data_IF_150524380073
#
_entry.id   IF_150524380073
#
_cell.length_a   1.000
_cell.length_b   1.000
_cell.length_c   1.000
_cell.angle_alpha   90.00
_cell.angle_beta   90.00
_cell.angle_gamma   90.00
#
_symmetry.space_group_name_H-M   'P 1'
#
loop_
_entity.id
_entity.type
_entity.pdbx_description
1 polymer ?
#
# COMPACT_ATOMS: atom_id res chain seq x y z
N UNK A 1 13.68 -21.47 11.60
CA UNK A 1 12.74 -21.22 10.93
C UNK A 1 12.57 -19.88 10.48
N UNK A 2 12.64 -18.46 11.04
CA UNK A 2 12.71 -17.59 10.51
C UNK A 2 13.61 -16.89 10.18
N UNK A 3 14.76 -17.46 9.57
CA UNK A 3 15.87 -16.90 9.12
C UNK A 3 15.87 -17.54 7.66
N UNK A 4 15.15 -18.80 7.38
CA UNK A 4 14.88 -18.89 5.72
C UNK A 4 14.13 -18.11 5.73
N UNK A 5 12.91 -17.62 5.76
CA UNK A 5 12.03 -16.88 5.59
C UNK A 5 12.32 -15.85 4.79
N UNK A 6 12.87 -14.87 6.35
CA UNK A 6 13.84 -14.16 5.99
C UNK A 6 14.54 -13.78 4.59
N UNK A 7 15.48 -14.92 4.27
CA UNK A 7 16.37 -15.29 3.43
C UNK A 7 15.23 -15.15 1.70
N UNK A 8 14.48 -16.07 1.33
CA UNK A 8 14.07 -16.61 0.82
C UNK A 8 13.39 -15.13 0.34
N UNK A 9 12.52 -14.43 1.49
CA UNK A 9 11.82 -12.87 1.19
C UNK A 9 12.71 -11.80 0.34
N UNK A 10 13.83 -11.94 0.95
CA UNK A 10 14.94 -10.78 0.34
C UNK A 10 16.11 -11.65 -1.34
N UNK A 11 15.33 -13.04 -1.87
CA UNK A 11 15.61 -13.18 -3.10
C UNK A 11 14.92 -12.76 -4.38
N UNK A 12 13.92 -12.13 -4.14
CA UNK A 12 13.40 -11.25 -4.71
C UNK A 12 12.56 -10.48 -4.24
N UNK A 13 13.09 -8.90 -4.45
CA UNK A 13 13.16 -7.70 -4.03
C UNK A 13 11.95 -7.04 -4.65
N UNK A 14 11.17 -6.27 -4.01
CA UNK A 14 9.64 -5.16 -4.83
C UNK A 14 10.91 -4.28 -5.58
N UNK A 15 11.74 -3.56 -5.13
CA UNK A 15 12.77 -2.74 -6.05
C UNK A 15 13.26 -3.33 -7.44
N UNK A 16 13.25 -4.61 -7.62
CA UNK A 16 13.82 -5.24 -8.55
C UNK A 16 12.78 -5.00 -9.55
N UNK A 17 11.71 -4.57 -9.23
CA UNK A 17 9.88 -5.08 -9.85
C UNK A 17 9.01 -3.86 -10.30
N UNK A 18 9.78 -2.47 -9.86
CA UNK A 18 9.47 -1.04 -9.66
C UNK A 18 8.87 -0.90 -11.60
N UNK A 19 10.23 -0.99 -12.34
CA UNK A 19 9.98 -0.65 -13.73
C UNK A 19 8.25 -1.28 -14.27
N UNK A 20 8.44 -2.82 -14.41
CA UNK A 20 7.53 -3.81 -14.41
C UNK A 20 5.87 -2.93 -13.61
N UNK A 21 5.85 -2.78 -12.34
CA UNK A 21 4.33 -2.30 -11.64
C UNK A 21 4.49 -1.07 -12.39
N UNK A 22 5.07 -0.34 -12.58
CA UNK A 22 4.48 1.27 -13.41
C UNK A 22 4.25 1.17 -14.57
N UNK A 23 4.42 -0.02 -15.11
CA UNK A 23 3.78 -0.12 -16.85
C UNK A 23 2.63 -1.20 -16.60
N UNK A 24 2.70 -1.52 -15.75
CA UNK A 24 0.99 -2.81 -15.46
C UNK A 24 0.34 -1.95 -14.65
N UNK A 25 0.54 -0.92 -13.80
CA UNK A 25 -0.59 -0.51 -12.97
C UNK A 25 -1.39 0.10 -13.61
N UNK A 26 -3.20 0.25 -13.69
CA UNK A 26 -3.55 1.71 -13.97
C UNK A 26 -3.79 2.76 -13.47
N UNK A 27 -3.55 3.38 -14.44
CA UNK A 27 -3.58 5.53 -14.42
C UNK A 27 -4.21 5.79 -12.71
N UNK A 28 -5.19 5.01 -12.30
CA UNK A 28 -5.57 4.97 -11.37
C UNK A 28 -5.61 4.09 -10.38
N UNK A 29 -4.38 4.23 -9.54
CA UNK A 29 -3.91 3.50 -8.63
C UNK A 29 -3.51 4.34 -7.11
N UNK A 30 -3.58 3.79 -6.12
CA UNK A 30 -3.23 4.37 -4.79
C UNK A 30 -3.08 3.37 -3.71
N UNK A 31 -1.91 3.63 -3.28
CA UNK A 31 -1.52 3.02 -1.94
C UNK A 31 -2.43 2.93 -0.60
N UNK A 32 -2.69 2.44 0.72
CA UNK A 32 -2.95 2.53 1.59
C UNK A 32 -2.77 1.74 2.57
N UNK A 33 -2.23 2.20 4.09
CA UNK A 33 -1.48 1.46 5.05
C UNK A 33 -2.38 2.35 6.59
N UNK A 34 -2.05 1.61 7.41
CA UNK A 34 -1.85 1.80 9.40
C UNK A 34 -0.72 2.40 9.50
N UNK A 35 -1.14 3.11 10.31
CA UNK A 35 0.17 3.84 10.79
C UNK A 35 1.15 3.59 11.93
N UNK A 36 0.38 2.91 12.60
CA UNK A 36 0.74 1.55 13.71
C UNK A 36 1.17 0.34 13.04
N UNK A 37 1.16 -0.46 11.71
CA UNK A 37 1.43 -1.57 11.56
C UNK A 37 2.81 -1.78 11.50
N UNK A 38 3.26 -2.77 12.44
CA UNK A 38 4.55 -3.36 12.67
C UNK A 38 5.37 -3.14 11.69
N UNK A 39 5.11 -3.32 10.38
CA UNK A 39 5.70 -3.08 8.89
C UNK A 39 5.29 -1.20 9.39
N UNK A 40 6.90 -0.42 8.82
CA UNK A 40 7.35 0.89 9.21
C UNK A 40 6.28 1.28 8.15
N UNK A 41 4.87 2.41 8.00
CA UNK A 41 5.01 3.25 7.08
C UNK A 41 5.89 3.78 6.11
N UNK A 42 6.72 4.31 6.62
CA UNK A 42 7.92 4.37 5.69
C UNK A 42 7.99 3.84 4.50
N UNK A 43 8.44 2.67 4.63
CA UNK A 43 8.01 1.47 3.52
C UNK A 43 7.39 1.70 2.25
N UNK A 44 6.06 2.44 2.52
CA UNK A 44 4.73 2.61 1.87
C UNK A 44 4.96 3.66 1.24
N UNK A 45 5.66 5.13 1.68
CA UNK A 45 6.02 6.29 1.62
C UNK A 45 6.89 6.49 0.76
N UNK A 46 8.59 5.43 0.44
CA UNK A 46 9.11 5.23 0.13
C UNK A 46 8.52 4.61 -1.46
N UNK A 47 7.58 3.33 -1.56
CA UNK A 47 7.49 2.96 -2.24
C UNK A 47 6.48 3.90 -3.08
N UNK A 48 5.37 4.69 -2.53
CA UNK A 48 4.40 5.74 -3.48
C UNK A 48 5.26 6.79 -4.06
N UNK A 49 6.46 7.26 -3.47
CA UNK A 49 7.20 7.95 -4.24
C UNK A 49 7.95 7.57 -5.66
N UNK A 50 8.45 6.40 -5.50
CA UNK A 50 8.75 5.88 -6.65
C UNK A 50 8.34 5.31 -7.22
N UNK A 51 6.82 4.76 -7.25
CA UNK A 51 5.71 4.61 -8.04
C UNK A 51 4.82 5.58 -8.62
N UNK A 52 5.41 7.16 -7.96
CA UNK A 52 4.65 8.07 -8.32
C UNK A 52 2.88 8.06 -8.12
N UNK A 53 2.62 7.22 -7.07
CA UNK A 53 1.30 7.14 -6.49
C UNK A 53 0.53 7.72 -5.30
N UNK A 54 -0.25 8.38 -4.84
CA UNK A 54 -1.04 8.75 -3.75
C UNK A 54 -0.61 7.51 -2.62
N UNK A 55 -0.74 7.84 -1.49
CA UNK A 55 -0.77 6.98 -0.34
C UNK A 55 -1.58 7.53 0.96
N UNK A 56 -2.80 6.92 1.12
CA UNK A 56 -3.51 6.85 2.18
C UNK A 56 -3.05 6.38 3.13
N UNK A 57 -2.98 7.27 4.43
CA UNK A 57 -2.54 6.67 5.77
C UNK A 57 -4.26 6.48 6.64
N UNK A 58 -3.77 5.77 7.06
CA UNK A 58 -4.68 5.42 8.42
C UNK A 58 -4.62 5.44 9.62
N UNK A 59 -4.54 6.44 9.91
CA UNK A 59 -4.14 7.07 11.78
C UNK A 59 -4.49 5.96 12.53
N UNK A 60 -3.90 5.74 13.38
CA UNK A 60 -4.60 4.64 14.46
C UNK A 60 -5.15 3.32 14.04
N UNK A 61 -4.26 2.63 13.14
CA UNK A 61 -4.56 1.29 12.39
C UNK A 61 -2.94 0.69 12.19
N UNK A 62 -3.01 -0.27 12.59
CA UNK A 62 -1.98 -1.67 12.40
C UNK A 62 -2.18 -2.26 10.99
N UNK A 63 -1.62 -3.39 10.63
CA UNK A 63 -1.44 -4.14 9.68
C UNK A 63 -2.74 -4.13 8.97
N UNK A 64 -3.97 -4.23 9.66
CA UNK A 64 -5.22 -4.44 9.06
C UNK A 64 -6.29 -3.35 9.28
N UNK A 65 -5.82 -2.78 8.60
CA UNK A 65 -6.72 -1.16 8.63
C UNK A 65 -8.27 -1.08 7.87
N UNK A 66 -8.76 -2.38 7.67
CA UNK A 66 -9.71 -2.28 6.80
C UNK A 66 -10.69 -2.80 8.31
N UNK A 67 -9.96 -3.96 9.12
CA UNK A 67 -10.91 -4.57 10.46
C UNK A 67 -10.66 -3.56 11.74
N UNK A 68 -9.11 -2.63 11.64
CA UNK A 68 -9.16 -2.29 12.90
C UNK A 68 -10.15 -0.31 12.27
N UNK A 69 -10.14 -0.09 11.80
CA UNK A 69 -10.75 1.05 11.11
C UNK A 69 -11.43 1.19 9.98
N UNK A 70 -12.76 0.30 10.24
CA UNK A 70 -13.64 0.34 9.04
C UNK A 70 -14.45 1.30 8.43
N UNK A 71 -15.26 2.03 9.41
CA UNK A 71 -15.39 3.43 8.76
C UNK A 71 -14.57 3.91 8.15
N UNK A 72 -13.54 4.35 8.83
CA UNK A 72 -12.34 5.14 7.53
C UNK A 72 -12.15 4.78 6.87
N UNK A 73 -11.40 3.01 6.57
CA UNK A 73 -11.34 2.75 5.15
C UNK A 73 -12.37 2.46 3.92
N UNK A 74 -13.46 2.22 4.62
CA UNK A 74 -15.04 2.07 3.80
C UNK A 74 -15.58 3.84 3.03
N UNK A 75 -14.66 4.52 3.64
CA UNK A 75 -15.06 6.03 3.16
C UNK A 75 -13.71 6.21 2.20
N UNK A 76 -12.60 5.79 2.31
CA UNK A 76 -11.57 6.15 1.49
C UNK A 76 -11.77 5.05 0.28
N UNK A 77 -12.44 4.09 0.00
CA UNK A 77 -12.68 2.78 -0.65
C UNK A 77 -13.99 4.18 -1.23
N UNK A 78 -14.72 4.45 -0.87
CA UNK A 78 -15.99 5.03 -1.54
C UNK A 78 -15.20 6.11 -2.19
N UNK A 79 -14.44 7.00 -1.78
CA UNK A 79 -14.29 8.50 -2.47
C UNK A 79 -13.03 7.53 -3.74
N UNK A 80 -12.53 6.49 -3.83
CA UNK A 80 -11.59 5.77 -4.45
C UNK A 80 -12.65 5.65 -5.83
N UNK A 81 -13.53 4.47 -5.55
CA UNK A 81 -14.53 4.23 -6.23
C UNK A 81 -15.21 5.41 -6.95
N UNK A 82 -15.57 6.05 -6.15
CA UNK A 82 -16.57 6.74 -6.77
C UNK A 82 -16.13 7.88 -7.35
N UNK A 83 -14.90 7.94 -7.70
CA UNK A 83 -14.46 9.23 -8.81
C UNK A 83 -14.03 7.84 -9.77
N UNK A 84 -13.71 6.59 -9.96
CA UNK A 84 -13.92 6.15 -11.07
C UNK A 84 -14.79 6.12 -11.84
N UNK A 85 -16.08 6.60 -11.17
CA UNK A 85 -17.65 6.20 -12.08
C UNK A 85 -18.05 7.47 -12.90
N UNK A 86 -17.33 8.61 -12.70
CA UNK A 86 -17.87 10.34 -12.90
C UNK A 86 -16.58 10.39 -13.98
N UNK A 87 -15.94 10.18 -14.40
CA UNK A 87 -15.12 10.15 -15.55
C UNK A 87 -15.17 9.18 -16.57
#
# INVERSE_FOLDING_TARGET
MNRQLGRDGRADPLDAHLTDLRACLPARTELLGGTEDPRPIAALEALALRLALPLTRIEGAGHEPWLERPDVVRAQLRRFVGGAVAG
#
